data_IF_681280784002
#
_entry.id   IF_681280784002
#
_cell.length_a   1.000
_cell.length_b   1.000
_cell.length_c   1.000
_cell.angle_alpha   90.00
_cell.angle_beta   90.00
_cell.angle_gamma   90.00
#
_symmetry.space_group_name_H-M   'P 1'
#
loop_
_entity.id
_entity.type
_entity.pdbx_description
1 polymer ?
#
# COMPACT_ATOMS: atom_id res chain seq x y z
N UNK A 1 4.04 10.19 25.20
CA UNK A 1 5.15 9.81 25.21
C UNK A 1 4.82 8.49 24.13
N UNK A 2 5.63 8.39 23.37
CA UNK A 2 5.37 7.28 22.47
C UNK A 2 6.03 5.96 22.48
N UNK A 3 5.29 4.99 23.24
CA UNK A 3 6.18 4.10 23.89
C UNK A 3 6.66 3.02 22.68
N UNK A 4 7.56 2.63 23.25
CA UNK A 4 8.70 2.39 22.19
C UNK A 4 9.11 0.69 23.06
N UNK A 5 8.10 -0.38 22.04
CA UNK A 5 8.39 -1.67 22.16
C UNK A 5 10.08 -2.34 21.94
N UNK A 6 10.54 -3.10 22.41
CA UNK A 6 11.98 -3.74 22.08
C UNK A 6 11.88 -4.14 20.58
N UNK A 7 10.49 -4.74 20.21
CA UNK A 7 10.22 -4.85 18.88
C UNK A 7 10.70 -3.56 18.01
N UNK A 8 10.48 -2.19 18.31
CA UNK A 8 10.45 -1.36 17.51
C UNK A 8 12.18 -1.11 17.18
N UNK A 9 13.06 -1.73 18.35
CA UNK A 9 14.13 -1.33 18.56
C UNK A 9 14.96 -2.21 17.58
N UNK A 10 14.68 -3.51 17.54
CA UNK A 10 14.89 -4.52 16.63
C UNK A 10 14.72 -4.12 15.62
N UNK A 11 15.41 -3.85 14.32
CA UNK A 11 14.44 -3.71 12.96
C UNK A 11 13.59 -4.93 12.23
N UNK A 12 13.22 -5.03 11.56
CA UNK A 12 12.17 -5.83 11.13
C UNK A 12 13.12 -7.34 10.62
N UNK A 13 12.88 -8.57 10.27
CA UNK A 13 13.27 -9.63 9.83
C UNK A 13 13.27 -9.21 8.37
N UNK A 14 14.34 -9.21 7.52
CA UNK A 14 14.64 -9.06 6.18
C UNK A 14 15.54 -9.51 5.62
N UNK A 15 16.00 -9.81 4.30
CA UNK A 15 17.00 -9.91 3.49
C UNK A 15 17.55 -8.49 3.17
N UNK A 16 19.09 -8.26 3.30
CA UNK A 16 19.52 -7.33 2.73
C UNK A 16 20.38 -6.07 3.94
N UNK A 17 20.82 -5.32 3.51
CA UNK A 17 21.55 -4.33 4.33
C UNK A 17 20.66 -2.94 5.37
N UNK A 18 19.87 -2.94 4.62
CA UNK A 18 18.53 -1.82 5.09
C UNK A 18 17.69 -1.28 5.27
N UNK A 19 16.60 -1.82 6.31
CA UNK A 19 15.62 -1.47 6.94
C UNK A 19 14.51 -0.93 6.03
N UNK A 20 14.67 0.91 5.65
CA UNK A 20 14.10 1.24 4.64
C UNK A 20 13.82 1.44 3.26
N UNK A 21 15.39 1.11 3.32
CA UNK A 21 15.56 0.69 1.36
C UNK A 21 15.20 -1.04 1.13
N UNK A 22 14.85 -1.73 1.71
CA UNK A 22 14.57 -3.33 1.36
C UNK A 22 13.03 -3.58 2.53
N UNK A 23 13.24 -3.51 3.40
CA UNK A 23 12.28 -4.32 4.24
C UNK A 23 10.94 -3.01 3.67
N UNK A 24 10.46 -1.64 4.26
CA UNK A 24 10.33 -0.57 3.73
C UNK A 24 9.64 -1.02 2.19
N UNK A 25 10.84 -1.09 1.54
CA UNK A 25 10.49 -0.62 -0.43
C UNK A 25 9.62 -2.07 -0.84
N UNK A 26 9.91 -3.14 -0.39
CA UNK A 26 8.60 -4.55 -0.20
C UNK A 26 7.63 -4.86 0.17
N UNK A 27 7.68 -3.81 1.34
CA UNK A 27 6.15 -3.26 1.83
C UNK A 27 5.14 -2.68 1.01
N UNK A 28 5.84 -1.47 0.78
CA UNK A 28 5.36 -0.58 -0.39
C UNK A 28 4.82 -1.61 -1.42
N UNK A 29 5.94 -2.12 -2.46
CA UNK A 29 5.73 -2.76 -3.38
C UNK A 29 3.80 -3.70 -3.46
N UNK A 30 4.34 -4.66 -1.86
CA UNK A 30 3.21 -5.21 -1.60
C UNK A 30 1.68 -4.69 -1.35
N UNK A 31 1.79 -3.56 -0.69
CA UNK A 31 1.10 -2.73 -0.80
C UNK A 31 -0.14 -2.51 -2.24
N UNK A 32 1.17 -1.39 -2.69
CA UNK A 32 0.92 -1.35 -4.11
C UNK A 32 0.02 -2.46 -5.33
N UNK A 33 0.26 -4.14 -4.88
CA UNK A 33 0.04 -4.93 -5.65
C UNK A 33 -1.26 -5.16 -5.55
N UNK A 34 -1.67 -4.98 -3.83
CA UNK A 34 -3.24 -5.37 -3.06
C UNK A 34 -3.60 -3.99 -3.78
N UNK A 35 -2.75 -3.16 -4.07
CA UNK A 35 -4.01 -1.74 -4.72
C UNK A 35 -4.34 -1.72 -5.94
N UNK A 36 -3.74 -2.40 -6.52
CA UNK A 36 -3.95 -2.27 -8.13
C UNK A 36 -4.67 -3.55 -8.44
N UNK A 37 -5.01 -4.74 -7.59
CA UNK A 37 -5.57 -5.93 -7.59
C UNK A 37 -5.52 -6.17 -9.55
N UNK A 38 -5.83 -7.66 -9.68
CA UNK A 38 -5.47 -7.89 -11.46
C UNK A 38 -4.21 -8.90 -11.08
N UNK A 39 -4.19 -8.64 -12.81
CA UNK A 39 -3.07 -9.22 -13.36
C UNK A 39 -2.16 -7.97 -14.02
N UNK A 40 -1.04 -7.49 -13.10
CA UNK A 40 -0.38 -6.46 -13.68
C UNK A 40 0.56 -6.93 -15.28
N UNK A 41 0.77 -6.07 -15.93
CA UNK A 41 1.55 -5.99 -17.42
C UNK A 41 3.27 -5.03 -16.96
N UNK A 42 2.67 -3.60 -16.30
CA UNK A 42 3.56 -2.89 -16.42
C UNK A 42 3.68 -2.09 -14.96
N UNK A 43 4.87 -2.19 -14.52
CA UNK A 43 4.89 -1.27 -13.34
C UNK A 43 6.03 -0.32 -13.24
N UNK A 44 5.92 1.63 -13.73
CA UNK A 44 7.03 2.31 -13.47
C UNK A 44 7.08 2.74 -12.23
N UNK A 45 7.98 2.67 -11.93
CA UNK A 45 8.67 3.19 -10.28
C UNK A 45 9.19 4.51 -10.56
N UNK A 46 8.76 5.50 -9.86
CA UNK A 46 9.10 6.90 -9.75
C UNK A 46 9.95 7.12 -8.39
N UNK A 47 10.74 7.04 -8.43
CA UNK A 47 11.81 7.30 -7.30
C UNK A 47 12.09 8.73 -7.25
N UNK A 48 11.94 9.09 -5.60
CA UNK A 48 12.24 10.52 -4.55
C UNK A 48 13.77 9.96 -4.10
N UNK A 49 14.06 11.42 -3.97
CA UNK A 49 15.11 11.54 -2.65
C UNK A 49 16.55 10.45 -2.34
N UNK A 50 16.49 9.93 -1.93
CA UNK A 50 17.38 8.92 -1.08
C UNK A 50 17.60 7.60 -1.84
N UNK A 51 15.71 7.26 -2.46
CA UNK A 51 15.51 6.23 -3.50
C UNK A 51 16.07 6.22 -4.50
N UNK A 52 15.74 7.64 -5.12
CA UNK A 52 16.44 8.29 -6.60
C UNK A 52 17.78 7.72 -6.53
N UNK A 53 18.44 8.19 -5.70
CA UNK A 53 20.42 8.55 -5.75
C UNK A 53 20.80 7.19 -5.54
N UNK A 54 20.25 6.01 -5.21
CA UNK A 54 20.91 4.48 -3.58
C UNK A 54 20.12 3.35 -4.42
N UNK A 55 19.31 3.23 -4.67
CA UNK A 55 18.06 2.17 -5.24
C UNK A 55 19.03 0.78 -5.16
N UNK A 56 20.04 1.17 -6.45
CA UNK A 56 20.80 -0.11 -6.97
C UNK A 56 21.64 -0.42 -5.87
N UNK A 57 22.19 0.52 -4.86
CA UNK A 57 23.56 -0.16 -4.25
C UNK A 57 23.06 -0.71 -2.76
N UNK A 58 21.21 -0.16 -2.27
CA UNK A 58 20.87 -0.77 -1.10
C UNK A 58 19.81 -2.11 -1.75
N UNK A 59 19.45 -2.37 -2.80
CA UNK A 59 18.71 -3.23 -3.13
C UNK A 59 17.30 -2.82 -2.87
N UNK A 60 17.16 -1.66 -3.42
CA UNK A 60 15.64 -1.19 -3.69
C UNK A 60 14.70 -1.07 -4.91
N UNK A 61 15.18 -1.50 -6.07
CA UNK A 61 14.58 -1.93 -7.11
C UNK A 61 14.49 -3.68 -6.61
N UNK A 62 15.30 -3.81 -6.39
CA UNK A 62 15.20 -5.36 -5.89
C UNK A 62 14.21 -5.44 -5.06
N UNK A 63 13.49 -5.13 -4.13
CA UNK A 63 12.69 -4.77 -2.78
C UNK A 63 11.76 -4.17 -3.31
N UNK A 64 11.49 -3.18 -4.06
CA UNK A 64 10.13 -2.76 -4.88
C UNK A 64 9.55 -3.92 -5.81
N UNK A 65 10.52 -4.47 -6.57
CA UNK A 65 10.10 -5.34 -7.30
C UNK A 65 9.21 -6.90 -7.01
N UNK A 66 10.24 -7.31 -5.59
CA UNK A 66 9.85 -8.24 -4.64
C UNK A 66 8.04 -8.26 -4.43
N UNK A 67 7.93 -6.75 -4.08
CA UNK A 67 6.98 -6.63 -3.08
C UNK A 67 5.53 -6.59 -4.34
N UNK A 68 5.82 -5.79 -5.45
CA UNK A 68 4.98 -6.21 -6.71
C UNK A 68 4.88 -7.91 -7.04
N UNK A 69 5.78 -8.38 -7.07
CA UNK A 69 5.73 -10.24 -6.67
C UNK A 69 4.64 -10.85 -5.50
N UNK A 70 4.91 -10.06 -4.54
CA UNK A 70 3.77 -10.02 -3.32
C UNK A 70 4.94 -11.04 -2.64
N UNK A 71 6.20 -11.10 -3.06
CA UNK A 71 7.08 -11.78 -1.87
C UNK A 71 6.96 -10.60 -0.50
N UNK A 72 7.38 -11.69 0.48
CA UNK A 72 8.30 -10.94 1.88
C UNK A 72 9.30 -10.01 2.00
N UNK A 73 9.53 -9.47 3.20
CA UNK A 73 10.79 -8.55 3.19
C UNK A 73 12.32 -9.71 3.35
N UNK A 74 11.64 -10.59 3.84
CA UNK A 74 12.82 -11.94 4.33
C UNK A 74 12.83 -13.29 3.35
N UNK A 75 12.02 -12.74 1.89
CA UNK A 75 11.85 -13.67 1.16
C UNK A 75 13.14 -13.93 0.47
N UNK A 76 14.10 -15.22 0.43
CA UNK A 76 15.22 -15.44 0.16
C UNK A 76 15.10 -15.39 -1.67
N UNK A 77 14.08 -15.24 -2.66
CA UNK A 77 14.08 -14.94 -3.84
C UNK A 77 13.99 -13.22 -4.47
N UNK A 78 14.41 -12.56 -2.86
CA UNK A 78 13.91 -11.34 -3.64
C UNK A 78 15.27 -10.32 -4.02
N UNK A 79 16.20 -11.12 -3.57
CA UNK A 79 17.63 -11.05 -5.23
C UNK A 79 17.15 -11.12 -6.44
N UNK A 80 16.24 -11.67 -6.71
CA UNK A 80 16.02 -12.62 -8.13
C UNK A 80 14.73 -11.94 -8.51
N UNK A 81 14.32 -11.37 -7.85
CA UNK A 81 12.87 -10.61 -8.24
C UNK A 81 12.46 -10.19 -9.48
N UNK A 82 13.74 -8.66 -10.18
CA UNK A 82 13.86 -8.38 -11.20
C UNK A 82 13.62 -9.38 -12.43
N UNK A 83 14.22 -10.42 -12.30
CA UNK A 83 14.19 -11.84 -13.52
C UNK A 83 13.00 -12.55 -13.31
N UNK A 84 12.72 -13.19 -11.87
CA UNK A 84 11.34 -13.33 -12.07
C UNK A 84 9.77 -12.93 -12.34
N UNK A 85 10.01 -11.29 -12.41
CA UNK A 85 9.14 -10.17 -12.74
C UNK A 85 9.27 -10.28 -14.46
N UNK A 86 10.33 -10.46 -15.06
CA UNK A 86 10.33 -10.70 -16.60
C UNK A 86 9.94 -12.10 -17.28
N UNK A 87 9.98 -13.04 -16.33
CA UNK A 87 9.51 -14.64 -16.27
C UNK A 87 7.62 -14.82 -16.53
N UNK A 88 7.36 -13.38 -15.42
CA UNK A 88 5.93 -13.71 -15.39
C UNK A 88 5.47 -12.87 -16.39
N UNK A 89 6.34 -12.07 -17.26
CA UNK A 89 6.22 -10.57 -18.35
C UNK A 89 5.47 -9.57 -17.96
N UNK A 90 6.16 -9.19 -16.83
CA UNK A 90 6.19 -8.02 -16.12
C UNK A 90 6.89 -7.09 -16.44
N UNK A 91 6.53 -6.09 -17.45
CA UNK A 91 7.59 -4.97 -17.92
C UNK A 91 7.92 -3.89 -16.29
N UNK A 92 9.17 -3.79 -15.88
CA UNK A 92 9.64 -3.09 -15.40
C UNK A 92 10.50 -1.37 -15.79
N UNK A 93 9.85 -0.83 -15.15
CA UNK A 93 10.83 0.86 -15.50
C UNK A 93 11.36 1.25 -14.05
N UNK A 94 12.36 2.17 -13.83
CA UNK A 94 12.73 3.01 -13.02
C UNK A 94 12.84 4.21 -13.53
N UNK A 95 12.86 5.20 -12.90
CA UNK A 95 12.81 6.63 -13.18
C UNK A 95 12.96 7.29 -11.88
N UNK A 96 14.09 8.50 -12.07
CA UNK A 96 14.53 9.50 -11.34
C UNK A 96 13.07 10.97 -10.97
N UNK A 97 12.29 11.14 -9.82
CA UNK A 97 11.68 12.45 -9.77
C UNK A 97 12.34 13.34 -8.93
N UNK A 98 11.93 14.25 -8.50
CA UNK A 98 11.55 15.34 -7.53
C UNK A 98 9.54 14.98 -7.31
N UNK A 99 9.33 14.90 -6.35
CA UNK A 99 8.14 14.85 -5.73
C UNK A 99 8.01 16.06 -4.89
N UNK A 100 8.59 16.87 -4.57
CA UNK A 100 8.84 18.03 -3.92
C UNK A 100 8.53 17.67 -2.03
N UNK A 101 8.22 18.76 -1.30
CA UNK A 101 8.15 18.38 -0.17
C UNK A 101 7.61 17.12 0.43
N UNK A 102 8.25 15.96 0.38
CA UNK A 102 7.77 14.39 0.52
C UNK A 102 9.15 13.35 1.50
N UNK A 103 9.06 12.15 2.25
CA UNK A 103 10.74 11.90 3.13
C UNK A 103 10.91 11.58 1.56
N UNK A 104 12.60 11.36 2.34
CA UNK A 104 13.50 11.73 0.74
C UNK A 104 13.05 9.80 0.31
N UNK A 105 12.76 8.55 1.31
CA UNK A 105 12.18 7.72 0.55
C UNK A 105 10.82 7.25 0.20
N UNK A 106 10.98 7.89 -0.81
CA UNK A 106 9.39 8.17 -1.47
C UNK A 106 9.49 7.17 -3.11
N UNK A 107 8.41 6.70 -3.31
CA UNK A 107 8.07 6.13 -4.30
C UNK A 107 6.59 6.28 -4.91
N UNK A 108 6.61 7.02 -6.18
CA UNK A 108 5.16 6.49 -6.98
C UNK A 108 5.50 5.57 -7.86
N UNK A 109 4.43 4.58 -7.86
CA UNK A 109 4.13 3.36 -8.25
C UNK A 109 2.99 3.81 -9.70
N UNK A 110 3.15 3.44 -10.63
CA UNK A 110 2.12 3.60 -11.89
C UNK A 110 2.37 2.31 -12.45
N UNK A 111 0.71 1.29 -12.32
CA UNK A 111 0.65 0.26 -12.09
C UNK A 111 -0.17 -0.02 -13.89
N UNK A 112 0.26 -0.65 -14.61
CA UNK A 112 -1.25 -0.90 -16.31
C UNK A 112 -0.98 -2.62 -15.51
N UNK A 113 -2.42 -2.34 -16.02
CA UNK A 113 -3.12 -3.89 -15.75
C UNK A 113 -2.93 -4.68 -17.17
N UNK A 114 -3.80 -5.42 -17.15
CA UNK A 114 -4.39 -6.19 -18.39
C UNK A 114 -5.57 -5.95 -18.81
N UNK A 115 -6.20 -5.44 -17.75
CA UNK A 115 -7.46 -5.20 -18.20
C UNK A 115 -7.72 -3.94 -19.26
N UNK A 116 -6.36 -3.24 -19.37
CA UNK A 116 -6.38 -1.95 -19.69
C UNK A 116 -6.54 -0.34 -18.56
N UNK A 117 -6.84 -1.23 -16.96
CA UNK A 117 -6.86 -0.11 -16.35
C UNK A 117 -5.46 0.18 -15.72
N UNK A 118 -5.04 1.74 -14.90
CA UNK A 118 -4.02 1.78 -14.75
C UNK A 118 -4.52 2.25 -13.14
N UNK A 119 -3.23 2.03 -12.38
CA UNK A 119 -2.96 2.27 -10.80
C UNK A 119 -2.38 3.60 -10.19
N UNK A 120 -2.64 4.30 -9.51
CA UNK A 120 -1.42 5.13 -8.94
C UNK A 120 -0.98 4.73 -7.24
N UNK A 121 -0.15 4.82 -7.05
CA UNK A 121 0.33 4.77 -5.38
C UNK A 121 1.65 5.79 -5.00
N UNK A 122 1.15 6.82 -4.35
CA UNK A 122 2.82 7.13 -3.22
C UNK A 122 2.79 7.01 -1.96
N UNK A 123 4.06 6.58 -1.55
CA UNK A 123 4.32 6.23 -0.44
C UNK A 123 5.81 6.22 0.02
N UNK A 124 5.93 6.13 0.86
CA UNK A 124 7.06 6.47 2.01
C UNK A 124 7.74 5.45 2.82
N UNK A 125 8.62 5.23 2.81
CA UNK A 125 9.67 4.19 4.19
C UNK A 125 10.19 4.93 5.00
N UNK A 126 9.58 5.34 5.79
CA UNK A 126 9.71 6.33 7.11
C UNK A 126 10.95 5.57 7.81
N UNK A 127 11.11 4.55 8.13
CA UNK A 127 12.66 3.51 8.61
C UNK A 127 11.52 2.72 9.35
N UNK A 128 13.09 1.69 10.03
CA UNK A 128 12.44 0.26 10.80
C UNK A 128 11.46 -0.26 9.76
N UNK A 129 11.37 -0.30 8.54
CA UNK A 129 10.67 -1.48 7.63
C UNK A 129 8.91 -0.38 7.63
N UNK A 130 8.70 0.30 8.74
CA UNK A 130 7.58 1.29 8.51
C UNK A 130 7.45 2.19 7.29
N UNK A 131 5.83 1.71 6.38
CA UNK A 131 5.37 2.97 6.02
C UNK A 131 4.29 3.42 6.13
N UNK A 132 4.22 4.94 5.09
CA UNK A 132 3.52 5.56 5.26
C UNK A 132 2.59 5.75 3.47
N UNK A 133 1.39 5.56 3.34
CA UNK A 133 0.60 5.68 1.99
C UNK A 133 0.22 7.29 2.13
N UNK A 134 0.80 7.55 0.95
CA UNK A 134 0.24 9.41 0.88
C UNK A 134 -0.72 9.94 -0.26
N UNK A 135 -0.50 8.88 -1.17
CA UNK A 135 -1.53 9.20 -2.16
C UNK A 135 -2.14 8.04 -3.11
N UNK A 136 -3.46 7.53 -3.25
CA UNK A 136 -3.72 6.55 -4.21
C UNK A 136 -5.02 7.06 -5.36
N UNK A 137 -4.43 6.66 -6.38
CA UNK A 137 -5.33 7.06 -7.49
C UNK A 137 -5.54 8.90 -8.06
N UNK A 138 -4.70 9.35 -7.30
CA UNK A 138 -4.86 11.17 -7.23
C UNK A 138 -5.45 11.36 -6.13
N UNK A 139 -5.93 10.73 -5.09
CA UNK A 139 -6.66 11.37 -4.11
C UNK A 139 -5.14 11.34 -2.89
N UNK A 140 -5.08 12.25 -2.48
CA UNK A 140 -4.36 12.30 -0.64
C UNK A 140 -5.05 11.72 0.00
N UNK A 141 -4.46 10.91 0.74
CA UNK A 141 -4.71 10.01 1.62
C UNK A 141 -3.39 9.68 2.90
N UNK A 142 -3.88 9.37 4.17
CA UNK A 142 -2.36 8.64 4.64
C UNK A 142 -3.28 7.38 5.34
N UNK A 143 -2.57 6.02 5.60
CA UNK A 143 -2.56 5.54 6.19
C UNK A 143 -0.79 4.79 6.59
N UNK A 144 -1.11 3.46 7.05
CA UNK A 144 0.54 2.60 6.96
C UNK A 144 0.66 1.39 7.14
N UNK A 145 -0.32 0.91 6.60
CA UNK A 145 -0.27 -0.81 6.58
C UNK A 145 0.00 -1.75 7.60
N UNK A 146 0.47 -1.00 8.90
CA UNK A 146 0.27 -2.00 10.08
C UNK A 146 -0.89 -2.15 10.57
N UNK A 147 -2.21 -2.24 10.30
CA UNK A 147 -3.45 -2.72 10.41
C UNK A 147 -3.83 -2.89 9.33
N UNK A 148 -4.75 -3.83 9.59
CA UNK A 148 -5.39 -3.86 8.28
C UNK A 148 -6.79 -2.74 7.81
N UNK A 149 -6.64 -2.89 6.77
CA UNK A 149 -6.79 -1.01 5.85
C UNK A 149 -7.96 -1.33 5.16
N UNK A 150 -9.24 -1.04 5.29
CA UNK A 150 -9.94 -0.80 3.80
C UNK A 150 -10.22 0.93 3.49
N UNK A 151 -9.74 0.52 2.14
CA UNK A 151 -9.93 1.88 1.26
C UNK A 151 -11.04 1.70 0.48
N UNK A 152 -12.13 2.71 0.71
CA UNK A 152 -13.12 2.72 0.17
C UNK A 152 -13.40 4.16 -0.87
N UNK A 153 -13.63 3.98 -2.04
CA UNK A 153 -13.87 5.13 -2.29
C UNK A 153 -15.66 4.84 -3.27
N UNK A 154 -15.82 6.11 -2.70
CA UNK A 154 -17.53 6.37 -2.58
C UNK A 154 -17.90 7.60 -3.21
N UNK A 155 -18.95 7.65 -3.49
CA UNK A 155 -19.94 9.48 -3.55
C UNK A 155 -20.51 9.80 -2.00
N UNK A 156 -19.90 10.60 -2.06
CA UNK A 156 -20.52 11.82 -0.88
C UNK A 156 -21.44 11.88 -0.15
N UNK A 157 -22.43 10.98 0.04
CA UNK A 157 -24.19 11.31 0.58
C UNK A 157 -24.05 10.80 1.63
N UNK A 158 -25.21 11.22 2.38
CA UNK A 158 -25.00 10.87 3.87
C UNK A 158 -25.30 9.90 4.56
N UNK A 159 -25.21 8.83 5.42
CA UNK A 159 -25.01 7.37 5.88
C UNK A 159 -24.16 6.41 4.89
N UNK A 160 -23.25 7.28 4.36
CA UNK A 160 -21.85 6.12 3.89
C UNK A 160 -21.16 5.79 5.01
N UNK A 161 -20.67 6.28 5.87
CA UNK A 161 -19.69 5.69 7.31
C UNK A 161 -20.54 4.89 7.68
N UNK A 162 -21.65 5.05 7.90
CA UNK A 162 -22.76 4.30 9.13
C UNK A 162 -23.16 3.38 8.67
N UNK A 163 -23.06 3.13 7.04
CA UNK A 163 -23.63 2.27 6.52
C UNK A 163 -22.24 0.85 6.89
N UNK A 164 -21.14 1.48 6.20
CA UNK A 164 -19.60 0.78 6.50
C UNK A 164 -20.05 0.49 7.89
N UNK A 165 -19.53 1.24 8.87
CA UNK A 165 -19.56 1.15 10.22
C UNK A 165 -20.50 -0.07 10.63
N UNK A 166 -21.72 0.00 10.22
CA UNK A 166 -22.50 -1.23 10.69
C UNK A 166 -22.67 -2.46 10.39
N UNK A 167 -21.55 -3.03 8.87
CA UNK A 167 -21.01 -4.09 8.28
C UNK A 167 -20.35 -4.35 9.44
N UNK A 168 -19.14 -3.60 9.69
CA UNK A 168 -17.82 -4.05 10.69
C UNK A 168 -18.77 -4.58 12.19
N UNK A 169 -19.40 -3.61 12.79
CA UNK A 169 -19.78 -4.41 13.58
C UNK A 169 -20.71 -5.64 13.93
N UNK A 170 -21.61 -5.65 12.64
CA UNK A 170 -22.11 -7.36 12.34
C UNK A 170 -21.04 -7.93 12.14
N UNK A 171 -19.50 -8.19 11.53
CA UNK A 171 -18.99 -8.87 11.59
C UNK A 171 -17.74 -8.92 12.95
N UNK A 172 -18.43 -7.90 13.89
CA UNK A 172 -17.11 -7.80 15.14
C UNK A 172 -16.02 -7.32 15.20
N UNK A 173 -15.81 -6.56 13.84
CA UNK A 173 -14.81 -5.67 13.60
C UNK A 173 -14.25 -4.36 14.01
N UNK A 174 -13.25 -3.85 15.19
CA UNK A 174 -13.21 -2.93 16.30
C UNK A 174 -12.43 -1.71 15.05
N UNK A 175 -12.97 -0.31 15.17
CA UNK A 175 -12.30 0.33 14.11
C UNK A 175 -11.19 1.03 14.88
N UNK A 176 -9.98 0.76 15.08
CA UNK A 176 -8.80 1.36 15.27
C UNK A 176 -8.71 2.96 15.28
N UNK A 177 -8.59 3.14 13.67
CA UNK A 177 -8.80 4.64 13.29
C UNK A 177 -9.65 4.40 11.94
N UNK A 178 -10.50 5.77 11.64
CA UNK A 178 -11.03 5.98 10.58
C UNK A 178 -11.00 7.63 9.59
N UNK A 179 -10.27 7.66 8.44
CA UNK A 179 -10.34 9.16 8.14
C UNK A 179 -11.08 9.03 6.90
N UNK A 180 -11.64 10.47 6.42
CA UNK A 180 -12.89 10.04 5.36
C UNK A 180 -12.28 11.75 4.58
N UNK A 181 -11.67 11.30 3.27
CA UNK A 181 -11.60 12.38 2.41
C UNK A 181 -12.18 12.64 1.33
N UNK A 182 -12.48 13.75 1.40
CA UNK A 182 -13.39 14.13 0.64
C UNK A 182 -13.17 15.52 -0.76
N UNK A 183 -13.14 15.11 -1.57
CA UNK A 183 -12.77 15.89 -2.99
C UNK A 183 -13.67 17.15 -2.66
N UNK A 184 -13.04 18.52 -3.35
CA UNK A 184 -12.93 20.20 -2.88
C UNK A 184 -14.52 20.50 -3.24
N UNK A 185 -15.06 19.71 -4.15
CA UNK A 185 -16.64 20.01 -4.53
C UNK A 185 -17.62 18.91 -3.83
N UNK A 186 -18.96 19.21 -3.00
CA UNK A 186 -20.19 18.50 -2.20
C UNK A 186 -20.57 17.96 -3.06
N UNK A 187 -20.99 16.54 -3.05
CA UNK A 187 -21.61 16.01 -3.82
C UNK A 187 -20.52 14.89 -5.08
N UNK A 188 -19.06 15.42 -4.76
CA UNK A 188 -18.39 14.34 -5.58
C UNK A 188 -17.90 13.20 -5.09
N UNK A 189 -16.87 12.30 -5.28
CA UNK A 189 -16.30 11.24 -4.34
C UNK A 189 -15.87 11.69 -3.42
N UNK A 190 -15.68 10.55 -2.60
CA UNK A 190 -15.03 10.62 -1.10
C UNK A 190 -14.08 9.54 -1.23
N UNK A 191 -12.77 9.01 -0.22
CA UNK A 191 -12.49 7.90 0.10
C UNK A 191 -12.09 7.69 1.59
N UNK A 192 -12.75 6.69 1.99
CA UNK A 192 -13.04 6.33 3.50
C UNK A 192 -11.38 5.43 3.68
N UNK A 193 -10.87 5.65 4.24
CA UNK A 193 -9.72 4.81 5.01
C UNK A 193 -10.13 4.12 6.48
N UNK A 194 -10.60 2.78 6.84
CA UNK A 194 -10.60 2.00 8.07
C UNK A 194 -9.43 1.36 8.54
N UNK A 195 -8.41 1.83 9.41
CA UNK A 195 -7.33 1.12 9.92
C UNK A 195 -8.46 0.12 11.07
N UNK A 196 -8.80 -1.39 11.06
CA UNK A 196 -9.16 -2.13 12.12
C UNK A 196 -8.23 -3.07 12.93
N UNK A 197 -9.11 -3.90 14.01
CA UNK A 197 -8.15 -4.68 14.38
C UNK A 197 -7.72 -6.14 13.77
N UNK A 198 -8.93 -6.31 13.01
CA UNK A 198 -9.12 -7.96 12.57
C UNK A 198 -8.74 -7.84 11.27
N UNK A 199 -8.42 -8.86 10.45
CA UNK A 199 -8.15 -9.60 9.26
C UNK A 199 -9.19 -8.89 8.40
N UNK A 200 -9.10 -8.53 7.52
CA UNK A 200 -10.45 -8.16 6.65
C UNK A 200 -10.89 -9.73 5.37
N UNK A 201 -11.93 -10.45 5.53
CA UNK A 201 -12.07 -11.05 4.97
C UNK A 201 -12.88 -11.41 3.78
N UNK A 202 -12.63 -11.77 2.62
CA UNK A 202 -13.70 -11.24 1.57
C UNK A 202 -15.29 -11.67 1.73
N UNK A 203 -16.12 -12.09 2.80
CA UNK A 203 -17.15 -11.47 2.93
C UNK A 203 -17.54 -10.31 2.97
N UNK A 204 -16.84 -9.35 4.02
CA UNK A 204 -16.74 -7.96 4.62
C UNK A 204 -16.86 -7.08 2.93
N UNK A 205 -15.85 -7.32 2.74
CA UNK A 205 -15.17 -7.00 0.74
C UNK A 205 -16.47 -6.99 0.50
N UNK A 206 -17.24 -7.91 0.38
CA UNK A 206 -18.41 -8.24 -1.05
C UNK A 206 -19.87 -7.61 -0.25
N UNK A 207 -19.76 -8.06 0.91
CA UNK A 207 -21.07 -6.93 1.76
C UNK A 207 -20.75 -5.58 1.88
N UNK A 208 -19.84 -5.21 1.65
CA UNK A 208 -19.51 -3.77 1.65
C UNK A 208 -19.24 -2.98 0.19
N UNK A 209 -19.18 -3.79 -0.62
CA UNK A 209 -19.14 -3.33 -2.16
C UNK A 209 -20.70 -3.65 -2.62
N UNK A 210 -21.36 -4.18 -2.54
CA UNK A 210 -22.94 -3.81 -2.40
C UNK A 210 -23.92 -2.61 -1.97
N UNK A 211 -22.82 -1.95 -1.03
CA UNK A 211 -23.57 -0.84 -0.65
C UNK A 211 -23.35 0.31 -2.05
N UNK A 212 -25.01 0.73 -2.02
CA UNK A 212 -25.44 1.88 -3.60
C UNK A 212 -23.99 2.59 -3.03
N UNK A 213 -23.62 3.14 -3.69
CA UNK A 213 -22.63 4.56 -4.39
C UNK A 213 -21.41 4.33 -3.79
N UNK A 214 -20.87 2.95 -3.33
CA UNK A 214 -19.38 2.53 -3.51
C UNK A 214 -19.28 2.01 -4.50
N UNK A 215 -18.16 2.54 -5.44
CA UNK A 215 -17.22 2.55 -6.66
C UNK A 215 -16.39 1.28 -6.88
N UNK A 216 -15.33 1.64 -5.56
CA UNK A 216 -14.23 0.65 -5.20
C UNK A 216 -14.41 0.13 -4.03
N UNK A 217 -13.48 -0.88 -3.63
CA UNK A 217 -13.07 -1.09 -1.99
C UNK A 217 -11.84 -1.89 -2.06
N UNK A 218 -10.73 -1.71 -1.23
CA UNK A 218 -9.30 -2.54 -1.01
C UNK A 218 -9.19 -2.57 0.13
N UNK A 219 -9.14 -3.75 0.38
CA UNK A 219 -8.77 -4.65 1.67
C UNK A 219 -7.21 -4.90 2.18
N UNK A 220 -6.33 -4.64 2.70
CA UNK A 220 -5.02 -4.36 2.68
C UNK A 220 -4.62 -5.11 3.84
N UNK A 221 -4.45 -5.98 4.12
CA UNK A 221 -4.30 -7.01 5.60
C UNK A 221 -2.42 -6.69 5.53
N UNK A 222 -2.09 -6.47 6.92
CA UNK A 222 -0.68 -6.17 7.01
C UNK A 222 0.41 -7.26 6.63
N UNK A 223 1.20 -7.31 6.37
CA UNK A 223 2.33 -8.50 5.81
C UNK A 223 2.58 -8.88 8.10
N UNK A 224 2.23 -10.00 8.23
CA UNK A 224 2.48 -10.71 9.01
C UNK A 224 3.61 -11.91 8.83
N UNK A 225 4.62 -12.03 10.01
CA UNK A 225 4.99 -12.88 10.13
C UNK A 225 3.87 -14.02 10.44
N UNK A 226 4.21 -15.22 9.67
CA UNK A 226 3.27 -16.33 9.89
C UNK A 226 4.24 -16.75 10.86
N UNK A 227 3.50 -17.55 12.23
CA UNK A 227 4.72 -17.77 13.60
C UNK A 227 4.83 -19.61 13.24
#
# INVERSE_FOLDING_TARGET
MREYSAFDILGPIMIGPSSSHTAGAARLGKIAKTIAGGKILKVQFLLHGSFAKTYKGHGTDKALVAGILGMDPWDENLKESIILAREEGIKIEFKEIDLGDVHPNTVKFIIEKDNGETCEMVGSSIGGGNVVISEVDGDKIEFTGSYPTILINHMDVPGMVAKVSDILYKHKINIAFMRVYRKSTRGSGATMVFEVDDLISEDVVNEINEISNIKKIRAINPITEEE
#
